data_IF_993255921459
#
_entry.id   IF_993255921459
#
_cell.length_a   1.000
_cell.length_b   1.000
_cell.length_c   1.000
_cell.angle_alpha   90.00
_cell.angle_beta   90.00
_cell.angle_gamma   90.00
#
_symmetry.space_group_name_H-M   'P 1'
#
loop_
_entity.id
_entity.type
_entity.pdbx_description
1 polymer ?
#
# COMPACT_ATOMS: atom_id res chain seq x y z
N UNK A 1 -6.33 -16.29 -3.83
CA UNK A 1 -5.55 -16.36 -2.90
C UNK A 1 -4.30 -15.65 -2.85
N UNK A 2 -3.86 -14.75 -2.11
CA UNK A 2 -2.29 -14.16 -2.30
C UNK A 2 -1.48 -14.70 -1.73
N UNK A 3 -0.25 -15.16 -2.81
CA UNK A 3 0.67 -15.77 -2.07
C UNK A 3 2.05 -15.10 -1.12
N UNK A 4 2.27 -15.69 -0.15
CA UNK A 4 2.93 -15.03 0.75
C UNK A 4 4.33 -14.96 0.32
N UNK A 5 5.19 -15.63 -0.55
CA UNK A 5 6.67 -15.50 -1.40
C UNK A 5 6.48 -14.80 -1.96
N UNK A 6 5.33 -14.39 -3.26
CA UNK A 6 5.21 -13.68 -3.98
C UNK A 6 5.04 -12.15 -3.79
N UNK A 7 4.44 -12.23 -2.07
CA UNK A 7 4.08 -10.63 -2.07
C UNK A 7 5.50 -9.79 -1.61
N UNK A 8 6.25 -10.96 -0.86
CA UNK A 8 7.67 -11.22 -0.17
C UNK A 8 8.72 -10.46 -1.70
N UNK A 9 8.78 -11.13 -2.56
CA UNK A 9 9.51 -11.06 -3.47
C UNK A 9 8.71 -9.09 -4.20
N UNK A 10 7.64 -8.71 -4.12
CA UNK A 10 7.13 -7.58 -3.94
C UNK A 10 7.57 -6.65 -3.06
N UNK A 11 7.41 -6.59 -2.48
CA UNK A 11 8.41 -5.78 -0.94
C UNK A 11 9.79 -5.66 -1.59
N UNK A 12 10.44 -6.77 -1.54
CA UNK A 12 12.04 -6.47 -1.28
C UNK A 12 12.20 -5.48 -3.13
N UNK A 13 11.12 -5.85 -4.23
CA UNK A 13 11.27 -4.84 -5.45
C UNK A 13 11.19 -3.88 -4.99
N UNK A 14 10.03 -3.36 -4.29
CA UNK A 14 10.11 -1.58 -3.92
C UNK A 14 11.17 -1.10 -3.14
N UNK A 15 11.51 -1.80 -2.09
CA UNK A 15 12.84 -1.50 -1.12
C UNK A 15 13.66 -1.46 -1.75
N UNK A 16 14.05 -2.01 -3.07
CA UNK A 16 15.33 -1.96 -3.82
C UNK A 16 15.69 -0.49 -4.83
N UNK A 17 14.49 0.15 -4.83
CA UNK A 17 14.21 1.03 -5.46
C UNK A 17 13.60 2.22 -4.47
N UNK A 18 13.62 2.11 -3.45
CA UNK A 18 13.37 3.12 -2.44
C UNK A 18 12.57 3.33 -2.28
N UNK A 19 11.67 2.25 -2.08
CA UNK A 19 10.40 2.73 -1.86
C UNK A 19 10.31 1.73 -0.23
N UNK A 20 9.22 2.39 0.60
CA UNK A 20 9.29 1.40 2.27
C UNK A 20 7.93 1.88 2.36
N UNK A 21 7.17 0.15 2.79
CA UNK A 21 6.11 -0.54 2.93
C UNK A 21 5.30 0.78 4.42
N UNK A 22 4.52 0.70 4.12
CA UNK A 22 4.19 1.13 5.54
C UNK A 22 2.82 0.71 6.36
N UNK A 23 1.77 0.32 5.35
CA UNK A 23 0.69 -0.27 5.82
C UNK A 23 -0.06 -1.19 4.48
N UNK A 24 -0.73 -2.21 5.44
CA UNK A 24 -1.80 -3.16 4.23
C UNK A 24 -3.09 -2.83 4.37
N UNK A 25 -3.82 -2.86 3.27
CA UNK A 25 -5.04 -2.94 3.48
C UNK A 25 -5.56 -4.44 2.98
N UNK A 26 -5.69 -4.97 4.24
CA UNK A 26 -5.99 -6.89 3.56
C UNK A 26 -7.77 -7.19 4.26
N UNK A 27 -8.55 -8.02 3.49
CA UNK A 27 -8.93 -9.03 3.84
C UNK A 27 -8.50 -9.66 5.29
N UNK A 28 -9.71 -10.24 6.34
CA UNK A 28 -8.87 -11.14 7.40
C UNK A 28 -8.64 -12.23 6.43
N UNK A 29 -8.94 -12.78 5.48
CA UNK A 29 -8.28 -14.57 5.33
C UNK A 29 -6.72 -13.78 4.53
N UNK A 30 -6.83 -12.51 3.88
CA UNK A 30 -5.72 -12.51 3.31
C UNK A 30 -4.62 -11.86 4.39
N UNK A 31 -4.50 -11.49 5.44
CA UNK A 31 -3.78 -11.05 6.92
C UNK A 31 -3.57 -11.77 7.45
N UNK A 32 -4.80 -13.33 7.70
CA UNK A 32 -3.70 -14.36 8.59
C UNK A 32 -2.38 -15.09 7.84
N UNK A 33 -2.59 -15.19 6.07
CA UNK A 33 -1.76 -15.31 5.53
C UNK A 33 -0.78 -14.59 4.92
N UNK A 34 -0.84 -13.36 5.46
CA UNK A 34 0.43 -12.77 5.09
C UNK A 34 0.88 -11.86 6.28
N UNK A 35 0.57 -12.02 7.45
CA UNK A 35 0.85 -11.27 8.79
C UNK A 35 2.75 -11.75 9.11
N UNK A 36 2.82 -13.14 8.27
CA UNK A 36 4.52 -13.29 8.99
C UNK A 36 5.26 -12.62 8.62
N UNK A 37 4.83 -12.59 6.75
CA UNK A 37 5.67 -11.82 5.76
C UNK A 37 5.67 -10.30 5.48
N UNK A 38 4.26 -9.82 6.08
CA UNK A 38 4.42 -8.16 6.09
C UNK A 38 5.13 -7.67 7.95
N UNK A 39 5.12 -8.08 8.72
CA UNK A 39 5.70 -8.20 9.77
C UNK A 39 4.94 -7.04 10.60
N UNK A 40 5.50 -6.14 11.62
CA UNK A 40 4.96 -5.01 12.25
C UNK A 40 4.68 -3.91 11.45
N UNK A 41 3.90 -3.96 10.76
CA UNK A 41 3.20 -2.92 10.03
C UNK A 41 1.60 -2.11 10.43
N UNK A 42 1.38 -1.20 10.04
CA UNK A 42 0.00 -1.27 10.34
C UNK A 42 -1.46 -1.88 9.19
N UNK A 43 -2.27 -2.32 9.76
CA UNK A 43 -2.95 -3.28 9.04
C UNK A 43 -4.51 -2.66 9.20
N UNK A 44 -4.88 -2.18 8.11
CA UNK A 44 -6.53 -1.68 7.88
C UNK A 44 -7.35 -3.07 7.35
N UNK A 45 -8.04 -3.19 8.01
CA UNK A 45 -9.38 -4.19 7.51
C UNK A 45 -9.99 -3.75 6.27
N UNK A 46 -9.92 -4.64 5.42
CA UNK A 46 -10.42 -3.96 4.23
C UNK A 46 -10.95 -4.92 2.89
N UNK A 47 -11.68 -4.75 1.77
CA UNK A 47 -12.04 -5.92 1.18
C UNK A 47 -11.41 -5.94 -0.26
N UNK A 48 -9.78 -4.47 0.10
CA UNK A 48 -8.93 -4.66 -0.95
C UNK A 48 -7.79 -5.26 -0.33
N UNK A 49 -7.21 -6.29 -1.18
CA UNK A 49 -5.92 -7.34 -0.52
C UNK A 49 -5.02 -6.08 -1.61
N UNK A 50 -4.64 -4.96 -0.95
CA UNK A 50 -3.20 -4.11 -1.22
C UNK A 50 -2.37 -3.51 -0.35
N UNK A 51 -1.05 -3.14 -0.72
CA UNK A 51 -0.08 -2.48 -0.11
C UNK A 51 -0.03 -1.13 -0.48
N UNK A 52 0.24 -0.03 0.34
CA UNK A 52 0.82 1.25 0.50
C UNK A 52 2.11 1.46 0.73
N UNK A 53 2.96 1.40 -0.01
CA UNK A 53 4.30 1.93 -0.13
C UNK A 53 4.44 3.62 -0.59
N UNK A 54 5.59 4.09 0.68
CA UNK A 54 6.24 5.76 0.50
C UNK A 54 6.73 5.52 -0.19
N UNK A 55 7.31 6.94 -0.77
CA UNK A 55 9.19 6.99 -1.09
C UNK A 55 9.03 8.47 -1.30
N UNK A 56 10.43 9.59 -0.48
CA UNK A 56 10.75 10.71 -0.91
C UNK A 56 10.62 11.16 -2.48
N UNK A 57 9.91 11.88 -3.20
CA UNK A 57 9.60 12.41 -4.25
C UNK A 57 10.58 13.33 -4.79
N UNK A 58 10.10 14.61 -3.72
CA UNK A 58 11.34 15.58 -4.17
C UNK A 58 10.84 16.42 -2.09
N UNK A 59 11.99 17.00 -2.09
CA UNK A 59 12.18 17.94 -1.03
C UNK A 59 10.68 18.14 0.14
N UNK A 60 9.87 18.25 -0.67
CA UNK A 60 8.70 18.79 -0.11
C UNK A 60 7.65 18.31 -0.71
N UNK A 61 7.55 16.82 -1.05
CA UNK A 61 6.93 15.93 -1.45
C UNK A 61 6.97 14.62 -1.06
N UNK A 62 5.90 13.78 -0.59
CA UNK A 62 6.06 11.88 -0.56
C UNK A 62 5.06 11.95 -1.35
N UNK A 63 5.67 10.69 -2.10
CA UNK A 63 4.46 9.67 -2.93
C UNK A 63 4.39 8.53 -2.82
N UNK A 64 2.88 8.21 -2.66
CA UNK A 64 2.26 6.99 -1.95
C UNK A 64 1.64 6.20 -2.75
N UNK A 65 2.24 5.23 -2.91
CA UNK A 65 1.52 4.14 -4.36
C UNK A 65 0.53 2.88 -3.27
N UNK A 66 -0.22 2.74 -3.78
CA UNK A 66 -1.32 1.21 -3.41
C UNK A 66 -1.20 0.31 -4.30
N UNK A 67 -0.66 -1.03 -4.24
CA UNK A 67 -0.53 -2.01 -5.14
C UNK A 67 -1.37 -3.03 -4.81
N UNK A 68 -1.91 -3.22 -5.81
CA UNK A 68 -2.73 -4.24 -5.90
C UNK A 68 -2.55 -5.56 -6.01
N UNK A 69 -2.41 -6.83 -5.19
CA UNK A 69 -1.83 -7.88 -4.38
C UNK A 69 -2.75 -8.70 -5.32
N UNK A 70 -3.68 -9.01 -5.75
CA UNK A 70 -4.81 -9.90 -6.11
C UNK A 70 -5.16 -9.43 -7.73
N UNK A 71 -5.59 -10.16 -8.84
CA UNK A 71 -6.19 -10.11 -9.83
C UNK A 71 -4.68 -9.54 -10.89
N UNK A 72 -5.00 -8.69 -11.68
CA UNK A 72 -4.87 -8.21 -12.78
C UNK A 72 -3.60 -6.95 -11.78
N UNK A 73 -2.54 -6.88 -11.78
CA UNK A 73 -1.32 -5.94 -11.76
C UNK A 73 -1.55 -4.65 -11.70
N UNK A 74 -2.02 -4.03 -10.45
CA UNK A 74 -2.83 -2.16 -11.31
C UNK A 74 -1.98 -1.86 -9.46
N UNK A 75 -1.83 -1.00 -9.47
CA UNK A 75 -1.33 0.14 -8.66
C UNK A 75 -1.92 1.67 -8.78
N UNK A 76 -1.91 2.39 -7.82
CA UNK A 76 -2.50 4.21 -7.97
C UNK A 76 -1.83 4.68 -7.58
N UNK A 77 -1.12 6.20 -7.70
CA UNK A 77 -0.08 6.91 -7.31
C UNK A 77 -0.69 8.20 -6.50
N UNK A 78 -0.81 8.83 -5.23
CA UNK A 78 -0.89 9.87 -4.50
C UNK A 78 0.71 10.62 -4.40
N UNK A 79 0.49 11.85 -4.63
CA UNK A 79 1.52 12.83 -4.34
C UNK A 79 1.24 13.72 -3.12
N UNK A 80 1.75 14.06 -1.96
CA UNK A 80 1.12 14.52 -0.25
C UNK A 80 2.04 15.46 -0.52
N UNK A 81 2.22 16.60 -0.09
CA UNK A 81 3.43 17.60 0.55
C UNK A 81 3.61 16.92 1.68
N UNK A 82 4.91 17.65 2.15
CA UNK A 82 5.73 16.79 3.44
C UNK A 82 5.73 17.34 4.09
N UNK A 83 4.64 18.46 4.42
CA UNK A 83 3.99 19.72 5.30
C UNK A 83 2.24 19.29 5.60
N UNK A 84 1.60 18.64 4.74
CA UNK A 84 0.42 18.01 4.60
C UNK A 84 0.34 17.63 6.27
N UNK A 85 -0.95 17.80 6.76
CA UNK A 85 -1.62 17.62 8.35
C UNK A 85 -1.65 15.75 8.05
N UNK A 86 -1.84 15.01 8.72
CA UNK A 86 -2.11 13.31 9.22
C UNK A 86 -3.57 13.39 8.92
N UNK A 87 -4.80 14.17 9.00
CA UNK A 87 -5.90 14.31 8.18
C UNK A 87 -5.84 15.12 6.56
N UNK A 88 -4.89 15.40 6.19
CA UNK A 88 -4.72 15.29 4.46
C UNK A 88 -4.19 14.39 4.16
N UNK A 89 -3.39 13.71 4.26
CA UNK A 89 -2.58 12.36 4.09
C UNK A 89 -4.22 10.93 4.00
N UNK A 90 -4.58 11.12 5.23
CA UNK A 90 -5.70 9.93 5.35
C UNK A 90 -6.46 10.19 4.28
N UNK A 91 -6.87 11.36 4.18
CA UNK A 91 -8.21 11.54 3.31
C UNK A 91 -7.60 11.46 1.97
N UNK A 92 -6.01 11.64 1.35
CA UNK A 92 -5.89 11.37 0.12
C UNK A 92 -5.21 9.38 0.29
N UNK A 93 -5.43 9.12 1.23
CA UNK A 93 -5.22 7.62 0.97
C UNK A 93 -6.60 6.90 0.48
N UNK A 94 -7.03 7.35 1.45
CA UNK A 94 -8.94 6.79 1.73
C UNK A 94 -8.91 7.05 0.13
N UNK A 95 -9.45 8.06 -0.22
CA UNK A 95 -9.50 8.47 -1.69
C UNK A 95 -9.11 7.79 -3.01
N UNK A 96 -7.54 7.28 -2.70
CA UNK A 96 -6.78 6.04 -3.72
C UNK A 96 -7.51 4.74 -3.74
N UNK A 97 -8.00 4.60 -2.43
CA UNK A 97 -8.13 3.43 -1.72
C UNK A 97 -9.44 2.64 -2.74
N UNK A 98 -10.76 3.92 -2.44
CA UNK A 98 -11.61 3.70 -3.24
C UNK A 98 -11.71 4.11 -4.31
N UNK A 99 -10.83 4.06 -5.43
CA UNK A 99 -11.12 4.59 -6.73
C UNK A 99 -10.08 3.06 -6.92
N UNK A 100 -9.59 2.30 -6.33
CA UNK A 100 -8.82 1.10 -6.70
C UNK A 100 -9.82 0.02 -6.41
N UNK A 101 -10.78 0.13 -5.17
CA UNK A 101 -12.24 -0.45 -5.34
C UNK A 101 -13.46 -0.43 -6.59
N UNK A 102 -13.46 0.96 -6.84
CA UNK A 102 -13.96 1.68 -7.88
C UNK A 102 -13.65 0.35 -9.25
N UNK A 103 -12.34 0.03 -9.35
CA UNK A 103 -11.59 -0.75 -10.59
C UNK A 103 -11.53 -1.72 -10.17
N UNK A 104 -11.72 -2.50 -9.94
CA UNK A 104 -11.93 -3.81 -9.08
C UNK A 104 -12.88 -4.69 -9.78
#
# INVERSE_FOLDING_TARGET
>A
MTDPVTVGEIIKQYERHGWTLRRALLSDDARVALSATLGEIEFVSSDLDALWFSRKSKPESESWELRRLTSSPFALVAVVEADASDEELESALEQVADDMLARS
#
